data_IF_052795345524
#
_entry.id   IF_052795345524
#
_cell.length_a   1.000
_cell.length_b   1.000
_cell.length_c   1.000
_cell.angle_alpha   90.00
_cell.angle_beta   90.00
_cell.angle_gamma   90.00
#
_symmetry.space_group_name_H-M   'P 1'
#
loop_
_entity.id
_entity.type
_entity.pdbx_description
1 polymer ?
#
# COMPACT_ATOMS: atom_id res chain seq x y z
N UNK A 1 -20.37 15.39 1.11
CA UNK A 1 -20.10 14.15 0.56
C UNK A 1 -19.52 14.06 -0.98
N UNK A 2 -19.51 14.83 -1.67
CA UNK A 2 -19.52 14.76 -3.26
C UNK A 2 -17.89 15.31 -3.21
N UNK A 3 -17.86 15.97 -2.42
CA UNK A 3 -16.20 16.64 -2.44
C UNK A 3 -14.93 16.03 -1.75
N UNK A 4 -15.37 15.35 -0.74
CA UNK A 4 -14.91 14.25 0.02
C UNK A 4 -14.08 13.42 -1.30
N UNK A 5 -15.01 12.37 -2.12
CA UNK A 5 -14.64 11.55 -2.65
C UNK A 5 -14.13 11.82 -4.30
N UNK A 6 -14.40 13.70 -4.60
CA UNK A 6 -13.42 13.69 -5.74
C UNK A 6 -11.85 13.97 -5.37
N UNK A 7 -11.44 14.67 -4.18
CA UNK A 7 -10.23 14.84 -3.26
C UNK A 7 -9.36 13.64 -2.89
N UNK A 8 -10.41 12.34 -2.91
CA UNK A 8 -9.62 11.15 -2.18
C UNK A 8 -9.29 10.61 -3.56
N UNK A 9 -10.26 10.40 -4.43
CA UNK A 9 -9.91 10.08 -6.29
C UNK A 9 -8.11 10.83 -6.84
N UNK A 10 -8.43 11.88 -6.28
CA UNK A 10 -7.00 12.88 -6.90
C UNK A 10 -5.87 12.63 -5.97
N UNK A 11 -6.07 11.81 -5.14
CA UNK A 11 -4.96 11.41 -4.24
C UNK A 11 -4.40 10.22 -4.52
N UNK A 12 -5.24 9.40 -4.80
CA UNK A 12 -5.09 8.21 -5.49
C UNK A 12 -4.67 7.85 -6.68
N UNK A 13 -4.95 8.89 -8.11
CA UNK A 13 -4.53 9.08 -9.30
C UNK A 13 -3.32 9.47 -9.14
N UNK A 14 -2.89 10.49 -8.13
CA UNK A 14 -1.54 11.27 -7.61
C UNK A 14 -0.44 10.11 -7.39
N UNK A 15 -1.30 9.05 -6.24
CA UNK A 15 0.05 8.46 -5.76
C UNK A 15 0.34 7.31 -7.03
N UNK A 16 -0.87 6.39 -7.88
CA UNK A 16 -0.32 5.79 -8.74
C UNK A 16 0.29 6.54 -9.80
N UNK A 17 0.48 7.74 -10.22
CA UNK A 17 1.21 8.40 -11.38
C UNK A 17 2.60 8.43 -10.76
N UNK A 18 2.72 8.76 -9.24
CA UNK A 18 4.18 8.87 -8.81
C UNK A 18 5.08 7.46 -8.21
N UNK A 19 3.37 6.58 -8.63
CA UNK A 19 4.37 4.94 -8.60
C UNK A 19 5.32 4.53 -9.52
N UNK A 20 4.19 4.76 -10.50
CA UNK A 20 4.54 4.97 -12.12
C UNK A 20 5.82 5.67 -12.73
N UNK A 21 5.70 6.92 -12.09
CA UNK A 21 7.04 7.58 -12.62
C UNK A 21 7.86 7.43 -11.65
N UNK A 22 8.40 6.58 -10.44
CA UNK A 22 9.18 6.33 -10.19
C UNK A 22 10.01 4.93 -10.34
N UNK A 23 9.10 4.10 -10.76
CA UNK A 23 9.68 2.47 -11.19
C UNK A 23 9.35 2.52 -12.72
N UNK A 24 10.14 3.05 -13.67
CA UNK A 24 9.11 1.98 -15.26
C UNK A 24 9.53 0.46 -15.33
N UNK A 25 9.63 0.03 -14.44
CA UNK A 25 9.15 -1.51 -14.50
C UNK A 25 7.81 -2.00 -13.56
N UNK A 26 7.26 -0.76 -12.38
CA UNK A 26 5.61 -0.50 -12.58
C UNK A 26 4.88 0.03 -13.46
N UNK A 27 5.48 0.51 -14.24
CA UNK A 27 4.55 1.41 -15.67
C UNK A 27 4.59 0.05 -16.80
N UNK A 28 5.51 -0.20 -16.84
CA UNK A 28 5.41 -1.54 -18.16
C UNK A 28 4.30 -2.44 -17.66
N UNK A 29 4.29 -3.00 -16.33
CA UNK A 29 4.03 -3.94 -15.67
C UNK A 29 2.05 -3.91 -15.79
N UNK A 30 2.12 -2.51 -15.50
CA UNK A 30 0.74 -1.70 -15.37
C UNK A 30 0.25 -1.84 -16.80
N UNK A 31 0.79 -1.21 -17.73
CA UNK A 31 0.21 -1.20 -18.62
C UNK A 31 0.29 -2.32 -19.55
N UNK A 32 0.69 -3.54 -19.17
CA UNK A 32 0.91 -5.11 -19.82
C UNK A 32 -0.48 -5.24 -19.08
N UNK A 33 -1.03 -5.00 -17.85
CA UNK A 33 -2.49 -5.76 -16.90
C UNK A 33 -3.54 -4.84 -17.17
N UNK A 34 -3.23 -3.50 -17.85
CA UNK A 34 -4.47 -2.96 -18.04
C UNK A 34 -5.50 -3.77 -18.69
N UNK A 35 -7.00 -3.50 -18.37
CA UNK A 35 -7.56 -3.27 -17.11
C UNK A 35 -7.62 -4.10 -16.54
N UNK A 36 -7.07 -3.57 -15.20
CA UNK A 36 -7.40 -4.52 -14.02
C UNK A 36 -8.74 -4.32 -12.75
N UNK A 37 -9.21 -4.70 -12.27
CA UNK A 37 -10.09 -4.19 -10.97
C UNK A 37 -10.02 -4.92 -9.81
N UNK A 38 -9.98 -4.87 -8.63
CA UNK A 38 -9.80 -5.14 -7.82
C UNK A 38 -10.48 -5.12 -6.77
N UNK A 39 -10.52 -6.07 -5.55
CA UNK A 39 -11.16 -5.36 -4.16
C UNK A 39 -10.12 -5.44 -3.35
N UNK A 40 -10.12 -4.86 -2.26
CA UNK A 40 -9.53 -4.68 -1.10
C UNK A 40 -10.35 -5.06 0.63
N UNK A 41 -10.20 -6.01 0.94
CA UNK A 41 -11.04 -6.62 1.96
C UNK A 41 -10.04 -6.42 3.05
N UNK A 42 -10.33 -5.31 3.88
CA UNK A 42 -9.13 -5.23 4.98
C UNK A 42 -10.28 -5.31 6.73
N UNK A 43 -9.73 -6.56 7.12
CA UNK A 43 -10.91 -6.89 8.86
C UNK A 43 -11.07 -5.53 9.42
N UNK A 44 -12.03 -5.89 9.04
CA UNK A 44 -13.30 -4.61 10.37
C UNK A 44 -13.09 -3.40 9.25
N UNK A 45 -12.86 -3.35 7.91
CA UNK A 45 -12.77 -2.24 7.49
C UNK A 45 -14.24 -2.20 6.43
N UNK A 46 -14.58 -1.33 5.67
CA UNK A 46 -15.20 -1.01 4.64
C UNK A 46 -14.69 -1.89 3.08
N UNK A 47 -14.73 -2.65 2.70
CA UNK A 47 -14.02 -2.96 1.50
C UNK A 47 -14.15 -1.47 0.35
N UNK A 48 -12.80 -1.86 -0.38
CA UNK A 48 -12.29 -0.84 -1.33
C UNK A 48 -12.34 -1.23 -2.65
N UNK A 49 -12.79 -0.50 -3.47
CA UNK A 49 -12.91 -1.55 -5.42
C UNK A 49 -11.59 -0.72 -6.01
N UNK A 50 -10.88 -0.99 -6.68
CA UNK A 50 -9.86 -0.31 -7.40
C UNK A 50 -9.77 -0.77 -8.76
N UNK A 51 -10.51 0.28 -9.55
CA UNK A 51 -10.23 0.03 -10.88
C UNK A 51 -8.96 1.17 -11.82
N UNK A 52 -8.07 0.40 -12.18
CA UNK A 52 -7.36 0.60 -12.50
C UNK A 52 -7.12 0.76 -14.22
N UNK A 53 -6.80 1.51 -15.00
CA UNK A 53 -6.83 1.40 -16.95
C UNK A 53 -5.90 2.40 -17.09
N UNK A 54 -5.59 2.44 -18.54
CA UNK A 54 -4.82 3.57 -18.48
C UNK A 54 -4.84 4.76 -18.53
N UNK A 55 -6.40 5.12 -18.68
CA UNK A 55 -6.69 6.50 -18.72
C UNK A 55 -7.26 7.27 -17.09
N UNK A 56 -7.86 6.22 -16.58
CA UNK A 56 -8.62 6.34 -15.42
C UNK A 56 -8.05 5.16 -14.22
N UNK A 57 -7.71 5.62 -13.17
CA UNK A 57 -7.09 5.29 -11.90
C UNK A 57 -8.60 5.83 -11.02
N UNK A 58 -9.39 5.02 -10.26
CA UNK A 58 -10.69 4.95 -8.98
C UNK A 58 -10.49 4.12 -8.61
N UNK A 59 -10.97 4.90 -7.14
CA UNK A 59 -11.61 3.63 -6.08
C UNK A 59 -12.62 3.73 -5.63
N UNK A 60 -13.20 3.01 -5.68
CA UNK A 60 -14.98 2.97 -4.89
C UNK A 60 -15.16 2.51 -3.56
N UNK A 61 -16.27 2.89 -2.91
CA UNK A 61 -16.27 1.99 -1.71
C UNK A 61 -17.64 1.48 -2.43
N UNK A 62 -18.52 1.27 -3.26
CA UNK A 62 -19.69 0.74 -3.37
C UNK A 62 -19.25 -0.31 -4.41
N UNK A 63 -19.68 -1.74 -4.86
CA UNK A 63 -19.48 -3.08 -4.92
C UNK A 63 -19.62 -2.82 -6.76
N UNK A 64 -18.47 -3.05 -7.35
CA UNK A 64 -18.27 -3.47 -8.87
C UNK A 64 -19.01 -5.00 -9.23
N UNK A 65 -19.56 -4.66 -10.05
CA UNK A 65 -20.21 -5.77 -10.78
C UNK A 65 -18.81 -6.99 -10.81
N UNK A 66 -17.91 -7.01 -11.71
CA UNK A 66 -16.62 -7.24 -12.11
C UNK A 66 -15.63 -7.02 -11.74
N UNK A 67 -15.18 -7.85 -10.43
CA UNK A 67 -13.56 -7.72 -10.19
C UNK A 67 -12.44 -9.22 -10.50
N UNK A 68 -11.42 -8.78 -10.92
CA UNK A 68 -10.13 -9.87 -11.12
C UNK A 68 -9.83 -10.44 -10.04
N UNK A 69 -9.84 -9.81 -8.87
CA UNK A 69 -9.12 -10.45 -7.85
C UNK A 69 -9.51 -9.40 -6.67
N UNK A 70 -9.46 -10.64 -5.48
CA UNK A 70 -9.62 -9.84 -3.73
C UNK A 70 -8.49 -10.24 -2.77
N UNK A 71 -7.86 -9.12 -2.49
CA UNK A 71 -6.93 -9.17 -1.50
C UNK A 71 -7.63 -9.47 -0.21
N UNK A 72 -7.68 -10.48 0.48
CA UNK A 72 -7.83 -10.43 2.05
C UNK A 72 -6.95 -10.25 2.99
N UNK A 73 -6.90 -9.17 3.84
CA UNK A 73 -5.98 -8.93 4.97
C UNK A 73 -6.20 -8.49 6.23
N UNK A 74 -5.24 -8.23 6.92
CA UNK A 74 -5.57 -7.05 8.11
C UNK A 74 -4.73 -5.80 8.06
N UNK A 75 -4.98 -4.78 8.49
CA UNK A 75 -4.02 -3.88 8.34
C UNK A 75 -2.58 -4.29 8.75
N UNK A 76 -2.34 -5.13 9.58
CA UNK A 76 -1.14 -5.49 10.14
C UNK A 76 -0.11 -6.04 9.10
N UNK A 77 -0.85 -7.02 8.46
CA UNK A 77 -0.73 -7.76 7.63
C UNK A 77 -0.40 -6.81 6.12
N UNK A 78 -0.91 -5.89 5.43
CA UNK A 78 -1.10 -5.12 4.49
C UNK A 78 0.48 -3.95 5.03
N UNK A 79 0.29 -3.61 6.74
CA UNK A 79 1.92 -3.36 6.46
C UNK A 79 2.85 -3.87 6.93
N UNK A 80 3.25 -4.86 7.32
CA UNK A 80 4.00 -5.93 7.01
C UNK A 80 4.52 -6.32 5.61
N UNK A 81 3.42 -6.60 4.37
CA UNK A 81 4.10 -6.76 3.24
C UNK A 81 4.55 -5.45 2.66
N UNK A 82 4.12 -4.40 3.36
CA UNK A 82 4.64 -2.76 2.67
C UNK A 82 6.14 -2.82 3.06
N UNK A 83 6.33 -3.18 4.27
CA UNK A 83 7.74 -3.03 4.92
C UNK A 83 8.79 -4.63 4.37
N UNK A 84 8.12 -6.15 4.53
CA UNK A 84 9.16 -7.12 4.31
C UNK A 84 9.31 -7.05 3.17
N UNK A 85 8.20 -6.96 2.31
CA UNK A 85 8.03 -7.07 0.49
C UNK A 85 7.11 -8.71 0.99
N UNK A 86 7.22 -9.51 1.71
CA UNK A 86 6.59 -11.09 2.03
C UNK A 86 5.49 -10.69 1.25
N UNK A 87 4.96 -11.28 0.12
CA UNK A 87 3.86 -11.23 -0.34
C UNK A 87 3.56 -13.03 0.14
N UNK A 88 2.25 -13.16 0.98
CA UNK A 88 1.51 -14.84 0.72
C UNK A 88 0.07 -15.00 -0.30
N UNK A 89 0.27 -16.01 -0.88
CA UNK A 89 -0.88 -16.28 -1.31
C UNK A 89 -2.00 -16.72 -1.63
N UNK A 90 -2.36 -16.72 -0.17
CA UNK A 90 -3.36 -16.89 0.16
C UNK A 90 -3.88 -15.75 0.81
N UNK A 91 -3.28 -14.89 0.61
CA UNK A 91 -4.38 -13.24 0.66
C UNK A 91 -4.96 -13.04 -0.73
N UNK A 92 -4.75 -13.62 -1.64
CA UNK A 92 -5.81 -13.56 -2.52
C UNK A 92 -6.56 -14.52 -3.20
N UNK A 93 -7.80 -13.93 -3.63
CA UNK A 93 -9.02 -14.72 -4.31
C UNK A 93 -9.14 -14.52 -5.37
N UNK A 94 -9.64 -15.17 -6.38
CA UNK A 94 -9.78 -15.18 -7.85
C UNK A 94 -8.39 -14.98 -9.08
N UNK A 95 -8.11 -13.98 -9.90
CA UNK A 95 -7.24 -14.67 -10.69
C UNK A 95 -5.89 -14.08 -9.72
N UNK A 96 -5.18 -15.34 -8.90
CA UNK A 96 -4.08 -15.80 -8.29
C UNK A 96 -3.15 -14.99 -9.34
N UNK A 97 -3.37 -15.91 -10.23
CA UNK A 97 -1.81 -15.03 -11.59
C UNK A 97 -1.64 -13.75 -11.46
N UNK A 98 -2.42 -12.65 -11.95
CA UNK A 98 -2.80 -11.52 -11.91
C UNK A 98 -2.35 -11.08 -10.76
N UNK A 99 -2.97 -10.83 -9.37
CA UNK A 99 -2.73 -10.34 -8.32
C UNK A 99 -1.34 -10.51 -7.97
N UNK A 100 -0.48 -11.51 -8.36
CA UNK A 100 0.96 -12.34 -7.96
C UNK A 100 1.99 -11.11 -8.80
N UNK A 101 1.58 -10.76 -9.89
CA UNK A 101 2.22 -10.49 -11.32
C UNK A 101 2.36 -8.49 -10.95
N UNK A 102 0.97 -8.21 -9.95
CA UNK A 102 1.30 -6.79 -9.61
C UNK A 102 1.59 -6.79 -8.47
N UNK A 103 1.46 -7.78 -7.55
CA UNK A 103 2.36 -7.82 -5.94
C UNK A 103 3.79 -7.90 -6.33
N UNK A 104 4.35 -8.92 -7.29
CA UNK A 104 6.00 -9.16 -7.47
C UNK A 104 6.35 -7.75 -8.12
N UNK A 105 5.65 -7.40 -8.84
CA UNK A 105 5.81 -6.04 -9.68
C UNK A 105 6.24 -4.57 -8.62
N UNK A 106 5.61 -4.74 -7.52
CA UNK A 106 5.61 -3.48 -6.56
C UNK A 106 6.52 -4.09 -5.45
N UNK A 107 6.83 -5.63 -5.14
CA UNK A 107 7.60 -6.07 -4.07
C UNK A 107 9.57 -5.68 -5.18
N UNK A 108 9.38 -5.47 -6.60
CA UNK A 108 10.54 -5.74 -6.95
C UNK A 108 10.70 -4.25 -7.23
N UNK A 109 10.20 -3.19 -7.02
CA UNK A 109 10.53 -1.72 -7.46
C UNK A 109 11.07 -1.35 -6.07
N UNK A 110 12.31 -0.29 -6.36
CA UNK A 110 12.97 0.35 -5.10
C UNK A 110 12.17 1.52 -5.11
N UNK A 111 10.77 1.48 -4.82
CA UNK A 111 9.84 2.52 -4.49
C UNK A 111 9.73 2.67 -3.13
N UNK A 112 9.90 3.93 -2.22
CA UNK A 112 9.49 4.09 -0.84
C UNK A 112 7.99 4.05 -0.71
N UNK A 113 6.90 3.54 -0.58
CA UNK A 113 5.83 2.97 -0.80
C UNK A 113 5.35 3.82 1.00
N UNK A 114 6.33 4.02 1.88
CA UNK A 114 5.59 4.61 3.12
C UNK A 114 5.80 6.20 2.82
N UNK A 115 7.02 6.33 2.16
CA UNK A 115 7.03 7.82 1.61
C UNK A 115 5.66 8.04 0.97
N UNK A 116 5.55 7.55 0.13
CA UNK A 116 4.23 7.76 -1.11
C UNK A 116 2.88 8.10 -0.27
N UNK A 117 2.78 6.92 0.63
CA UNK A 117 1.64 6.48 1.55
C UNK A 117 1.56 7.92 2.74
N UNK A 118 2.78 8.41 3.31
CA UNK A 118 2.39 9.18 4.06
C UNK A 118 2.35 10.62 3.30
N UNK A 119 2.93 10.87 2.04
CA UNK A 119 2.80 12.23 0.84
C UNK A 119 1.59 12.33 0.60
N UNK A 120 0.73 11.65 0.26
CA UNK A 120 -0.54 11.50 0.21
C UNK A 120 -1.96 11.49 0.92
N UNK A 121 -1.42 10.51 2.07
CA UNK A 121 -2.39 10.66 3.14
C UNK A 121 -2.65 10.66 4.11
N UNK A 122 -1.28 11.50 4.47
CA UNK A 122 -1.17 11.92 5.91
C UNK A 122 -1.46 11.21 7.30
N UNK A 123 -0.96 11.63 7.84
CA UNK A 123 -0.69 11.16 9.49
C UNK A 123 -0.56 9.38 9.97
N UNK A 124 -0.40 9.18 8.76
CA UNK A 124 0.05 7.45 9.02
C UNK A 124 1.03 6.80 9.42
N UNK A 125 1.99 7.54 10.16
CA UNK A 125 3.61 7.03 10.67
C UNK A 125 3.06 7.20 12.02
N UNK A 126 1.93 8.26 12.37
CA UNK A 126 2.14 7.43 14.03
C UNK A 126 1.47 5.97 14.00
N UNK A 127 0.57 5.64 13.48
CA UNK A 127 -0.79 4.91 13.63
C UNK A 127 0.40 3.92 13.21
N UNK A 128 0.81 3.28 11.87
CA UNK A 128 1.40 2.66 11.34
C UNK A 128 2.89 2.51 12.36
N UNK A 129 3.53 3.14 13.31
CA UNK A 129 4.68 2.49 14.12
C UNK A 129 3.85 1.80 15.56
N UNK A 130 2.81 2.37 15.89
CA UNK A 130 2.20 1.87 16.69
C UNK A 130 1.54 0.29 16.59
N UNK A 131 1.10 -0.04 15.21
CA UNK A 131 0.56 -1.32 14.68
C UNK A 131 1.38 -2.25 14.78
N UNK A 132 2.82 -1.40 13.78
CA UNK A 132 4.13 -1.95 13.50
C UNK A 132 4.84 -2.71 15.21
N UNK A 133 4.74 -1.98 16.01
CA UNK A 133 5.59 -2.26 17.32
C UNK A 133 4.55 -3.19 18.23
N UNK A 134 3.07 -3.22 18.03
CA UNK A 134 2.32 -4.10 18.70
C UNK A 134 2.42 -6.13 17.41
N UNK A 135 3.02 -6.03 16.36
CA UNK A 135 2.54 -7.11 15.67
C UNK A 135 4.05 -7.66 15.97
N UNK A 136 5.58 -6.41 16.19
CA UNK A 136 6.97 -7.39 16.46
C UNK A 136 6.63 -7.86 17.86
N UNK A 137 5.95 -7.13 18.82
CA UNK A 137 5.72 -7.48 20.29
C UNK A 137 5.02 -8.89 20.31
N UNK A 138 3.78 -9.67 19.18
CA UNK A 138 2.87 -10.55 19.34
C UNK A 138 3.28 -11.34 18.42
N UNK A 139 4.42 -11.75 17.52
CA UNK A 139 5.19 -12.28 16.69
C UNK A 139 6.45 -12.79 17.16
N UNK A 140 6.90 -14.01 18.23
CA UNK A 140 8.03 -14.29 18.65
C UNK A 140 9.02 -15.31 17.66
N UNK A 141 8.32 -14.38 15.90
CA UNK A 141 9.14 -15.28 14.96
C UNK A 141 9.46 -14.07 13.95
N UNK A 142 10.56 -13.26 13.75
CA UNK A 142 11.05 -12.99 12.92
C UNK A 142 12.46 -13.13 12.99
N UNK A 143 12.80 -13.77 11.70
CA UNK A 143 14.18 -13.69 11.43
C UNK A 143 14.81 -12.90 11.87
N UNK A 144 16.30 -12.75 12.44
CA UNK A 144 17.25 -12.14 12.65
C UNK A 144 17.20 -10.68 12.06
N UNK A 145 17.12 -11.30 10.36
CA UNK A 145 17.22 -10.38 9.37
C UNK A 145 16.22 -9.44 8.98
N UNK A 146 15.54 -9.98 9.44
CA UNK A 146 13.91 -8.68 9.27
C UNK A 146 13.80 -8.16 9.97
N UNK A 147 13.83 -8.61 11.21
CA UNK A 147 14.20 -7.74 12.31
C UNK A 147 14.66 -6.33 12.52
N UNK A 148 16.46 -6.11 12.12
CA UNK A 148 17.09 -5.65 11.44
C UNK A 148 16.82 -4.23 10.44
N UNK A 149 16.20 -5.12 9.28
CA UNK A 149 15.51 -4.44 8.28
C UNK A 149 14.23 -3.46 8.86
N UNK A 150 13.00 -4.12 9.70
CA UNK A 150 12.27 -3.18 9.96
C UNK A 150 12.69 -2.59 11.50
N UNK A 151 13.64 -2.52 12.29
CA UNK A 151 14.35 -1.49 12.95
C UNK A 151 15.13 -0.40 12.23
N UNK A 152 15.65 -1.06 11.00
CA UNK A 152 16.37 0.40 10.07
C UNK A 152 14.87 1.06 9.89
N UNK A 153 13.74 0.61 9.04
CA UNK A 153 12.97 1.25 8.63
C UNK A 153 11.99 2.24 9.61
N UNK A 154 11.84 1.83 10.84
CA UNK A 154 11.32 2.02 11.45
C UNK A 154 12.11 3.60 12.32
N UNK A 155 13.74 3.58 12.41
CA UNK A 155 14.63 4.49 12.62
C UNK A 155 14.32 5.60 11.54
N UNK A 156 14.43 5.29 10.23
CA UNK A 156 14.07 6.26 8.99
C UNK A 156 12.95 7.20 9.25
N UNK A 157 11.78 6.43 9.89
CA UNK A 157 10.58 7.02 9.96
C UNK A 157 10.53 7.92 11.17
N UNK A 158 10.92 7.47 12.44
CA UNK A 158 11.40 8.97 13.48
C UNK A 158 11.99 9.44 13.26
N UNK A 159 13.30 9.62 12.52
CA UNK A 159 13.70 10.58 12.18
C UNK A 159 13.44 11.58 11.01
N UNK A 160 12.26 11.21 9.88
CA UNK A 160 11.75 12.17 9.27
C UNK A 160 10.45 12.46 9.79
N UNK A 161 10.02 12.26 11.15
CA UNK A 161 8.55 13.04 11.50
C UNK A 161 9.64 13.90 12.77
N UNK A 162 10.07 13.65 12.91
CA UNK A 162 11.50 14.47 13.77
C UNK A 162 11.42 16.27 12.78
N UNK A 163 12.03 15.26 12.00
CA UNK A 163 11.97 16.64 10.95
C UNK A 163 10.54 17.21 10.77
N UNK A 164 10.04 16.59 10.12
CA UNK A 164 8.41 17.66 10.05
C UNK A 164 7.86 17.83 11.77
N UNK A 165 7.84 17.72 12.44
CA UNK A 165 7.68 18.33 13.64
C UNK A 165 8.62 19.86 14.00
N UNK A 166 9.86 19.66 13.99
CA UNK A 166 10.83 21.03 13.68
C UNK A 166 10.60 21.91 12.29
N UNK A 167 9.74 21.13 11.75
CA UNK A 167 9.28 22.52 10.42
C UNK A 167 8.13 23.25 10.71
N UNK A 168 7.08 22.14 11.49
CA UNK A 168 5.81 22.57 11.45
C UNK A 168 6.04 23.66 12.75
N UNK A 169 6.99 23.63 13.29
CA UNK A 169 7.13 24.88 15.03
C UNK A 169 7.93 25.81 14.72
N UNK A 170 8.50 26.16 13.93
CA UNK A 170 8.88 27.05 12.93
C UNK A 170 7.85 28.03 12.05
#
# INVERSE_FOLDING_TARGET
MLHMKNDFNKKIQGFIKDLEDASPNIKNTLTEIYPVTFKLNIEGHKDIYISLTKDVKAISFSPIEKIDFEMVSSLTEIFELLITKKIKRDMFIGDQELAMVLANTLKKSDTDFLYLIDRYFGNIPAVFIHLVSQAISNKKFIEDSDEKMIHSKLRNLTIRMDRLEAINNL
#
